data_IF_008048245741
#
_entry.id   IF_008048245741
#
_cell.length_a   1.000
_cell.length_b   1.000
_cell.length_c   1.000
_cell.angle_alpha   90.00
_cell.angle_beta   90.00
_cell.angle_gamma   90.00
#
_symmetry.space_group_name_H-M   'P 1'
#
loop_
_entity.id
_entity.type
_entity.pdbx_description
1 polymer ?
#
# COMPACT_ATOMS: atom_id res chain seq x y z
N UNK A 1 -18.54 26.12 28.54
CA UNK A 1 -18.21 25.15 27.97
C UNK A 1 -18.73 24.79 26.35
N UNK A 2 -20.27 24.15 26.87
CA UNK A 2 -20.99 23.38 26.14
C UNK A 2 -21.53 24.10 24.88
N UNK A 3 -21.97 25.54 25.50
CA UNK A 3 -23.04 26.32 24.63
C UNK A 3 -21.92 26.72 23.19
N UNK A 4 -20.26 26.99 23.93
CA UNK A 4 -19.23 28.04 23.25
C UNK A 4 -18.71 26.79 21.68
N UNK A 5 -18.55 25.84 22.51
CA UNK A 5 -18.75 24.77 21.75
C UNK A 5 -19.21 24.64 19.81
N UNK A 6 -20.68 24.38 20.39
CA UNK A 6 -21.95 24.49 19.65
C UNK A 6 -22.03 25.77 18.65
N UNK A 7 -21.66 27.04 19.38
CA UNK A 7 -21.65 28.44 18.30
C UNK A 7 -20.14 27.93 18.15
N UNK A 8 -18.91 27.66 17.77
CA UNK A 8 -17.70 27.50 17.21
C UNK A 8 -17.91 26.41 15.91
N UNK A 9 -18.91 25.41 16.17
CA UNK A 9 -19.51 24.55 15.10
C UNK A 9 -20.00 25.24 14.20
N UNK A 10 -21.06 25.72 14.41
CA UNK A 10 -21.53 26.79 13.37
C UNK A 10 -20.62 27.88 12.82
N UNK A 11 -20.01 28.46 13.44
CA UNK A 11 -19.22 29.12 12.45
C UNK A 11 -18.41 28.84 11.56
N UNK A 12 -17.79 27.77 12.04
CA UNK A 12 -17.21 26.95 11.35
C UNK A 12 -17.47 26.15 10.02
N UNK A 13 -18.71 25.60 10.12
CA UNK A 13 -19.32 24.95 9.12
C UNK A 13 -20.13 26.31 8.33
N UNK A 14 -20.28 27.42 8.39
CA UNK A 14 -20.94 28.62 7.57
C UNK A 14 -19.45 29.24 6.83
N UNK A 15 -18.09 29.25 7.06
CA UNK A 15 -16.89 29.96 7.18
C UNK A 15 -16.28 28.71 6.39
N UNK A 16 -16.72 27.75 6.14
CA UNK A 16 -16.56 26.58 5.51
C UNK A 16 -16.00 26.65 3.80
N UNK A 17 -15.10 27.18 3.24
CA UNK A 17 -14.60 27.03 1.86
C UNK A 17 -15.01 25.81 1.31
N UNK A 18 -15.85 25.49 0.53
CA UNK A 18 -15.63 24.27 -0.38
C UNK A 18 -14.30 23.79 -1.26
N UNK A 19 -13.86 22.77 -1.12
CA UNK A 19 -12.68 22.20 -1.13
C UNK A 19 -12.46 22.24 -3.07
N UNK A 20 -11.74 22.83 -3.66
CA UNK A 20 -11.80 22.96 -5.02
C UNK A 20 -10.99 21.36 -5.18
N UNK A 21 -11.94 20.22 -6.18
CA UNK A 21 -11.18 19.36 -6.10
C UNK A 21 -10.73 19.18 -7.96
N UNK A 22 -9.90 18.91 -8.07
CA UNK A 22 -9.03 19.12 -9.36
C UNK A 22 -9.28 17.50 -9.53
N UNK A 23 -9.66 17.65 -10.68
CA UNK A 23 -9.93 15.93 -11.46
C UNK A 23 -8.21 15.59 -12.05
N UNK A 24 -8.27 14.54 -12.64
CA UNK A 24 -7.11 14.00 -12.78
C UNK A 24 -6.91 14.06 -14.28
N UNK A 25 -6.02 15.13 -14.85
CA UNK A 25 -6.15 15.25 -16.55
C UNK A 25 -4.61 14.45 -17.33
N UNK A 26 -5.33 14.13 -18.46
CA UNK A 26 -3.92 13.77 -19.46
C UNK A 26 -3.32 14.89 -19.72
N UNK A 27 -2.02 14.92 -20.07
CA UNK A 27 -1.33 15.70 -20.67
C UNK A 27 -1.35 16.60 -21.77
N UNK A 28 -2.50 16.40 -22.51
CA UNK A 28 -3.34 16.22 -23.85
C UNK A 28 -5.15 17.38 -23.13
N UNK A 29 -4.78 17.68 -21.90
CA UNK A 29 -5.86 18.35 -20.89
C UNK A 29 -7.19 17.72 -20.88
N UNK A 30 -7.25 16.43 -21.79
CA UNK A 30 -8.59 15.74 -21.78
C UNK A 30 -8.70 15.07 -20.27
N UNK A 31 -10.17 14.48 -19.61
CA UNK A 31 -9.87 13.59 -18.52
C UNK A 31 -9.22 12.43 -18.13
N UNK A 32 -8.87 11.95 -17.32
CA UNK A 32 -8.40 10.19 -17.09
C UNK A 32 -9.86 9.82 -17.23
N UNK A 33 -9.55 8.49 -18.32
CA UNK A 33 -10.17 7.37 -17.47
C UNK A 33 -10.46 6.94 -16.23
N UNK A 34 -11.86 6.26 -15.69
CA UNK A 34 -11.55 5.69 -14.78
C UNK A 34 -11.32 4.25 -14.71
N UNK A 35 -10.84 3.36 -16.05
CA UNK A 35 -10.27 2.28 -16.31
C UNK A 35 -9.06 2.55 -15.85
N UNK A 36 -8.32 3.89 -16.42
CA UNK A 36 -6.66 3.98 -15.96
C UNK A 36 -6.30 3.78 -15.03
N UNK A 37 -7.32 4.64 -13.85
CA UNK A 37 -6.98 4.88 -12.34
C UNK A 37 -7.35 3.43 -11.85
N UNK A 38 -8.08 2.81 -12.31
CA UNK A 38 -8.63 1.65 -10.66
C UNK A 38 -8.27 0.43 -10.84
N UNK A 39 -7.50 0.35 -9.68
CA UNK A 39 -6.40 -0.36 -9.25
C UNK A 39 -5.26 -0.06 -8.89
N UNK A 40 -5.11 1.30 -9.82
CA UNK A 40 -3.38 1.82 -10.06
C UNK A 40 -2.27 1.11 -8.38
N UNK A 41 -3.03 1.88 -7.65
CA UNK A 41 -2.36 1.54 -6.17
C UNK A 41 -2.63 0.20 -5.47
N UNK A 42 -2.94 -0.86 -6.33
CA UNK A 42 -3.10 -2.92 -5.85
C UNK A 42 -2.04 -3.24 -6.24
N UNK A 43 -1.29 -4.28 -5.93
CA UNK A 43 -0.68 -5.36 -6.55
C UNK A 43 -1.83 -6.48 -7.03
N UNK A 44 -1.87 -6.74 -8.10
CA UNK A 44 -2.82 -7.43 -8.66
C UNK A 44 -2.09 -8.79 -9.22
N UNK A 45 -2.57 -9.69 -9.54
CA UNK A 45 -1.86 -10.54 -10.27
C UNK A 45 -1.42 -10.73 -11.29
N UNK A 46 -2.14 -9.66 -12.16
CA UNK A 46 -1.09 -9.20 -13.51
C UNK A 46 0.42 -8.79 -13.18
N UNK A 47 0.23 -7.98 -12.10
CA UNK A 47 1.94 -7.49 -11.59
C UNK A 47 2.71 -8.43 -11.05
N UNK A 48 1.78 -9.71 -9.90
CA UNK A 48 2.68 -10.87 -9.56
C UNK A 48 3.22 -11.16 -10.93
N UNK A 49 2.34 -11.72 -11.76
CA UNK A 49 2.88 -12.41 -13.15
C UNK A 49 4.03 -11.99 -13.78
N UNK A 50 4.71 -10.18 -14.06
CA UNK A 50 5.27 -9.62 -14.03
C UNK A 50 6.29 -9.92 -13.58
N UNK A 51 6.25 -10.05 -11.97
CA UNK A 51 7.12 -9.72 -11.19
C UNK A 51 8.03 -11.25 -10.61
N UNK A 52 7.28 -12.59 -10.74
CA UNK A 52 7.42 -13.87 -10.45
C UNK A 52 8.24 -14.60 -12.01
N UNK A 53 9.07 -15.56 -11.87
CA UNK A 53 9.40 -16.72 -12.81
C UNK A 53 7.76 -17.18 -13.40
N UNK A 54 7.92 -17.81 -14.40
CA UNK A 54 6.60 -18.92 -14.70
C UNK A 54 6.79 -20.07 -13.77
N UNK A 55 7.32 -20.94 -13.33
CA UNK A 55 6.90 -21.84 -11.70
C UNK A 55 5.97 -21.31 -11.08
N UNK A 56 7.06 -20.40 -10.31
CA UNK A 56 6.59 -19.37 -9.20
C UNK A 56 5.31 -19.30 -8.98
N UNK A 57 4.90 -18.05 -10.44
CA UNK A 57 3.71 -18.24 -10.51
C UNK A 57 2.61 -18.98 -10.77
N UNK A 58 3.21 -19.93 -11.31
CA UNK A 58 2.35 -21.09 -11.18
C UNK A 58 1.76 -22.05 -10.49
N UNK A 59 2.87 -22.23 -9.44
CA UNK A 59 2.94 -22.37 -7.93
C UNK A 59 1.82 -21.58 -7.07
N UNK A 60 2.18 -20.88 -7.26
CA UNK A 60 1.26 -19.48 -6.60
C UNK A 60 -0.33 -19.43 -6.48
N UNK A 61 -0.51 -19.30 -8.37
CA UNK A 61 -2.22 -19.74 -8.65
C UNK A 61 -2.33 -20.95 -8.32
N UNK A 62 -1.93 -21.91 -8.11
CA UNK A 62 -2.14 -23.38 -7.54
C UNK A 62 -2.77 -22.89 -6.27
N UNK A 63 -1.88 -22.39 -5.07
CA UNK A 63 -1.97 -22.01 -4.03
C UNK A 63 -3.20 -21.91 -3.63
N UNK A 64 -3.01 -20.55 -4.33
CA UNK A 64 -4.26 -19.33 -3.88
C UNK A 64 -5.69 -19.94 -4.51
N UNK A 65 -5.81 -20.95 -5.48
CA UNK A 65 -6.97 -21.33 -5.72
C UNK A 65 -7.34 -22.57 -4.81
N UNK A 66 -7.01 -23.02 -3.80
CA UNK A 66 -7.15 -23.85 -2.73
C UNK A 66 -6.29 -25.12 -2.27
N UNK A 67 -6.43 -25.25 -1.00
CA UNK A 67 -5.63 -25.86 -0.12
C UNK A 67 -4.43 -26.18 0.53
N UNK A 68 -3.34 -25.26 -0.25
CA UNK A 68 -2.34 -25.58 -0.57
C UNK A 68 -1.78 -24.20 0.64
N UNK A 69 -0.74 -24.95 1.77
CA UNK A 69 -0.53 -23.58 2.26
C UNK A 69 0.88 -22.72 0.87
N UNK A 70 0.57 -21.66 1.70
CA UNK A 70 1.49 -20.71 0.34
C UNK A 70 3.08 -21.33 0.95
N UNK A 71 3.96 -21.79 0.17
CA UNK A 71 5.30 -22.04 0.49
C UNK A 71 6.13 -20.66 0.58
N UNK A 72 7.20 -21.09 1.71
CA UNK A 72 7.98 -19.69 2.05
C UNK A 72 9.06 -19.40 1.00
N UNK A 73 9.11 -20.11 -0.12
CA UNK A 73 10.10 -19.69 -1.30
C UNK A 73 9.57 -18.84 -1.61
N UNK A 74 8.54 -19.19 -2.28
CA UNK A 74 7.09 -17.99 -2.78
C UNK A 74 6.55 -16.90 -2.41
N UNK A 75 6.29 -17.10 -1.09
CA UNK A 75 6.21 -15.91 -0.15
C UNK A 75 6.95 -14.79 -0.03
N UNK A 76 8.47 -15.40 -0.14
CA UNK A 76 9.49 -14.75 -0.25
C UNK A 76 10.10 -13.98 -1.64
N UNK A 77 9.64 -14.55 -2.65
CA UNK A 77 10.04 -14.15 -3.93
C UNK A 77 8.53 -12.87 -3.97
N UNK A 78 7.48 -13.14 -3.22
CA UNK A 78 6.28 -12.05 -3.65
C UNK A 78 6.66 -10.79 -2.94
N UNK A 79 6.76 -11.10 -1.59
CA UNK A 79 7.04 -10.37 -0.57
C UNK A 79 8.08 -9.23 -1.21
N UNK A 80 9.33 -9.42 -1.43
CA UNK A 80 10.42 -8.91 -2.32
C UNK A 80 9.43 -8.50 -3.04
N UNK A 81 8.94 -8.97 -4.64
CA UNK A 81 8.44 -7.75 -5.64
C UNK A 81 7.15 -7.17 -4.77
N UNK A 82 6.58 -7.39 -3.98
CA UNK A 82 5.45 -6.37 -3.39
C UNK A 82 6.40 -5.10 -2.61
N UNK A 83 7.47 -5.52 -1.99
CA UNK A 83 8.30 -4.51 -1.69
C UNK A 83 8.83 -3.06 -2.45
N UNK A 84 9.23 -4.14 -3.73
CA UNK A 84 10.20 -3.12 -4.67
C UNK A 84 8.97 -2.11 -5.45
N UNK A 85 7.62 -3.02 -5.83
CA UNK A 85 6.75 -2.13 -6.50
C UNK A 85 6.34 -0.91 -5.76
N UNK A 86 6.26 -0.70 -4.03
CA UNK A 86 5.41 -0.37 -3.21
C UNK A 86 6.63 0.66 -2.91
N UNK A 87 7.70 0.57 -2.67
CA UNK A 87 8.73 1.81 -2.63
C UNK A 87 8.75 1.94 -4.03
N UNK A 88 8.77 1.82 -5.61
CA UNK A 88 8.66 2.76 -6.83
C UNK A 88 7.38 3.56 -6.52
N UNK A 89 6.15 3.58 -5.64
CA UNK A 89 5.29 3.69 -5.53
C UNK A 89 5.23 5.76 -3.92
N UNK A 90 6.49 5.38 -3.56
CA UNK A 90 6.86 6.10 -2.42
C UNK A 90 6.51 5.78 -1.32
N UNK A 91 6.04 4.62 -1.11
CA UNK A 91 5.64 3.55 0.29
C UNK A 91 6.96 3.54 1.01
N UNK A 92 6.88 3.89 2.30
CA UNK A 92 7.71 3.79 3.39
C UNK A 92 7.91 2.72 4.86
N UNK A 93 6.30 1.98 4.48
CA UNK A 93 6.32 1.39 5.65
C UNK A 93 4.87 0.32 5.15
N UNK A 94 5.03 -1.11 5.84
CA UNK A 94 4.16 -1.62 5.60
C UNK A 94 3.04 -2.47 6.89
N UNK A 95 2.20 -2.25 6.67
CA UNK A 95 1.09 -3.36 8.06
C UNK A 95 0.42 -4.43 6.96
N UNK A 96 0.17 -5.11 8.11
CA UNK A 96 -0.78 -6.14 8.13
C UNK A 96 -1.74 -5.91 8.59
N UNK A 97 -2.71 -5.43 7.37
CA UNK A 97 -4.03 -4.77 7.52
C UNK A 97 -5.17 -5.74 7.84
N UNK A 98 -6.16 -5.90 8.98
CA UNK A 98 -7.03 -6.64 9.37
C UNK A 98 -7.87 -5.88 10.43
N UNK A 99 -9.11 -6.46 10.54
CA UNK A 99 -10.12 -5.81 11.17
C UNK A 99 -10.69 -7.09 12.31
N UNK A 100 -10.17 -7.04 13.80
CA UNK A 100 -10.19 -7.73 14.83
C UNK A 100 -11.69 -7.82 15.13
N UNK A 101 -12.34 -8.06 15.93
CA UNK A 101 -13.47 -8.24 16.60
C UNK A 101 -13.50 -7.27 18.07
N UNK A 102 -13.16 -5.81 17.83
CA UNK A 102 -12.83 -4.79 18.70
C UNK A 102 -13.83 -3.25 18.14
N UNK A 103 -14.44 -3.80 16.95
CA UNK A 103 -14.95 -2.35 16.31
C UNK A 103 -13.76 -1.45 15.81
N UNK A 104 -12.88 -1.56 16.16
CA UNK A 104 -11.92 -1.14 14.97
C UNK A 104 -11.04 -1.58 14.54
N UNK A 105 -10.00 -0.82 13.53
CA UNK A 105 -9.14 -1.24 12.76
C UNK A 105 -7.29 -1.75 13.67
N UNK A 106 -6.89 -3.02 13.29
CA UNK A 106 -5.63 -2.60 14.04
C UNK A 106 -4.68 -2.65 12.61
N UNK A 107 -4.16 -1.34 13.28
CA UNK A 107 -2.75 -1.21 11.92
C UNK A 107 -1.36 -0.62 12.90
N UNK A 108 -0.19 -1.43 12.50
CA UNK A 108 1.05 -0.86 12.86
C UNK A 108 2.01 -0.95 11.84
N UNK A 109 2.60 0.65 11.80
CA UNK A 109 3.47 0.86 10.25
C UNK A 109 4.67 0.33 10.73
N UNK A 110 5.34 -0.87 9.99
CA UNK A 110 6.46 -1.12 10.31
C UNK A 110 7.30 -0.75 8.96
N UNK A 111 8.38 0.06 9.06
CA UNK A 111 9.46 0.94 7.99
C UNK A 111 9.79 -0.48 7.28
N UNK A 112 10.15 -0.26 5.79
CA UNK A 112 11.22 -1.23 5.02
C UNK A 112 12.40 -1.33 5.65
N UNK A 113 12.91 -0.47 6.44
CA UNK A 113 14.30 -0.31 7.38
C UNK A 113 14.81 -1.36 7.74
N UNK A 114 15.92 -1.89 6.97
CA UNK A 114 16.73 -3.33 7.57
C UNK A 114 18.43 -2.64 7.75
N UNK A 115 18.59 -2.32 9.20
CA UNK A 115 20.23 -2.76 10.03
C UNK A 115 20.89 -3.86 9.20
N UNK A 116 21.46 -3.52 8.33
CA UNK A 116 22.32 -4.41 7.29
C UNK A 116 23.38 -4.24 8.22
N UNK A 117 23.98 -5.26 9.70
CA UNK A 117 25.56 -5.28 10.12
C UNK A 117 26.25 -5.50 9.49
N UNK A 118 26.82 -4.88 8.19
CA UNK A 118 28.06 -4.66 8.08
C UNK A 118 29.07 -4.36 9.17
N UNK A 119 29.57 -5.01 9.50
CA UNK A 119 30.34 -5.49 10.77
C UNK A 119 32.09 -5.20 9.97
N UNK A 120 32.45 -4.50 9.67
CA UNK A 120 33.40 -4.35 9.18
C UNK A 120 34.01 -5.03 9.74
N UNK A 121 35.19 -6.44 9.68
CA UNK A 121 35.90 -7.19 10.62
C UNK A 121 37.61 -6.33 10.89
N UNK A 122 37.65 -5.55 9.38
CA UNK A 122 38.61 -4.90 9.41
C UNK A 122 38.71 -3.04 9.12
N UNK A 123 38.84 -2.49 10.76
CA UNK A 123 39.07 -1.07 10.44
C UNK A 123 40.04 -0.26 9.96
N UNK A 124 39.86 -0.19 8.52
CA UNK A 124 40.53 0.68 8.47
C UNK A 124 39.91 1.93 7.47
N UNK A 125 40.26 3.18 7.44
CA UNK A 125 39.46 4.06 7.87
C UNK A 125 38.77 4.27 5.89
#
# INVERSE_FOLDING_TARGET
MANQARVASIQDNINRVTRSIQYPRKPDGKPVYTSELFGENVFHLQQIAKALPKPAYASFLKQMRGRQALDKATADAIAHAVRIWAMDRGATHFTHWFQPQTGSTAEKHDAFLSLKSSFSANGEE
#
